data_IF_995121450748
#
_entry.id   IF_995121450748
#
_cell.length_a   1.000
_cell.length_b   1.000
_cell.length_c   1.000
_cell.angle_alpha   90.00
_cell.angle_beta   90.00
_cell.angle_gamma   90.00
#
_symmetry.space_group_name_H-M   'P 1'
#
loop_
_entity.id
_entity.type
_entity.pdbx_description
1 polymer ?
#
# COMPACT_ATOMS: atom_id res chain seq x y z
N UNK A 1 -12.49 -2.37 5.88
CA UNK A 1 -12.91 -1.15 5.74
C UNK A 1 -13.38 0.07 6.58
N UNK A 2 -14.50 -0.65 7.42
CA UNK A 2 -15.19 0.07 8.00
C UNK A 2 -14.34 -0.30 9.33
N UNK A 3 -14.01 -1.05 10.15
CA UNK A 3 -13.11 -0.85 11.36
C UNK A 3 -12.09 0.37 11.13
N UNK A 4 -11.70 -0.01 10.20
CA UNK A 4 -10.25 0.84 9.82
C UNK A 4 -10.82 2.53 9.84
N UNK A 5 -11.98 2.67 9.02
CA UNK A 5 -12.82 4.28 8.82
C UNK A 5 -13.28 4.63 10.23
N UNK A 6 -13.82 3.61 11.36
CA UNK A 6 -14.84 3.75 12.58
C UNK A 6 -13.41 4.19 13.53
N UNK A 7 -12.62 3.39 13.43
CA UNK A 7 -11.14 3.20 14.66
C UNK A 7 -10.08 4.62 13.63
N UNK A 8 -9.66 4.69 12.92
CA UNK A 8 -9.17 6.16 12.56
C UNK A 8 -9.92 7.27 12.47
N UNK A 9 -11.47 7.59 12.72
CA UNK A 9 -12.57 8.26 12.97
C UNK A 9 -12.10 9.22 14.26
N UNK A 10 -12.33 7.71 14.90
CA UNK A 10 -11.91 7.73 16.39
C UNK A 10 -11.03 8.41 17.02
N UNK A 11 -10.17 8.00 16.47
CA UNK A 11 -8.61 8.34 16.98
C UNK A 11 -8.60 10.03 16.58
N UNK A 12 -8.77 10.80 15.27
CA UNK A 12 -9.09 11.53 14.90
C UNK A 12 -9.37 12.73 15.74
N UNK A 13 -10.66 12.01 16.10
CA UNK A 13 -11.77 13.16 16.84
C UNK A 13 -10.80 13.03 18.31
N UNK A 14 -10.21 12.39 18.82
CA UNK A 14 -10.00 11.88 20.31
C UNK A 14 -8.52 12.85 20.17
N UNK A 15 -7.87 12.72 19.59
CA UNK A 15 -6.23 13.51 19.35
C UNK A 15 -6.17 14.28 17.94
N UNK A 16 -6.89 15.58 18.35
CA UNK A 16 -6.70 16.39 16.56
C UNK A 16 -5.22 16.62 16.31
N UNK A 17 -4.12 16.93 17.41
CA UNK A 17 -2.52 17.55 17.23
C UNK A 17 -2.25 16.18 16.83
N UNK A 18 -2.84 14.84 17.08
CA UNK A 18 -1.45 13.48 16.65
C UNK A 18 -1.60 13.40 15.23
N UNK A 19 -0.19 13.36 14.29
CA UNK A 19 -0.46 12.93 13.23
C UNK A 19 0.06 11.28 12.92
N UNK A 20 -1.71 10.94 12.34
CA UNK A 20 -1.40 9.12 12.08
C UNK A 20 -1.31 9.18 10.64
N UNK A 21 -0.10 7.70 11.18
CA UNK A 21 -0.15 6.91 9.52
C UNK A 21 -0.58 5.44 9.74
N UNK A 22 -0.90 5.15 8.57
CA UNK A 22 -1.63 3.86 8.37
C UNK A 22 -0.60 2.35 7.57
N UNK A 23 -0.30 1.77 8.42
CA UNK A 23 0.61 0.49 8.03
C UNK A 23 -0.62 -0.74 7.64
N UNK A 24 -0.57 -1.01 6.71
CA UNK A 24 -1.89 -1.75 6.41
C UNK A 24 -0.89 -3.36 5.49
N UNK A 25 -1.13 -4.20 6.14
CA UNK A 25 -0.89 -5.43 5.22
C UNK A 25 -1.82 -5.97 4.47
N UNK A 26 -1.42 -6.55 2.68
CA UNK A 26 -2.58 -7.55 2.09
C UNK A 26 -2.81 -8.12 2.23
N UNK A 27 -2.88 -9.35 3.38
CA UNK A 27 -2.63 -10.31 3.34
C UNK A 27 -4.15 -11.03 2.43
N UNK A 28 -4.96 -10.71 2.42
CA UNK A 28 -6.25 -10.70 1.49
C UNK A 28 -7.02 -9.83 0.75
N UNK A 29 -6.08 -9.10 -0.04
CA UNK A 29 -6.43 -7.98 -1.65
C UNK A 29 -7.75 -7.38 -0.63
N UNK A 30 -7.17 -6.54 0.86
CA UNK A 30 -8.15 -5.84 1.42
C UNK A 30 -7.40 -4.47 1.94
N UNK A 31 -6.26 -4.44 1.45
CA UNK A 31 -5.42 -3.35 1.73
C UNK A 31 -5.52 -2.22 1.15
N UNK A 32 -6.22 -1.66 -0.05
CA UNK A 32 -6.47 -0.62 -0.89
C UNK A 32 -8.02 -0.43 -0.95
N UNK A 33 -9.00 -1.05 -0.06
CA UNK A 33 -10.47 -1.06 0.42
C UNK A 33 -9.89 -0.09 2.19
N UNK A 34 -9.00 -0.50 2.37
CA UNK A 34 -8.80 -0.28 3.71
C UNK A 34 -8.11 1.61 3.71
N UNK A 35 -7.55 1.27 2.57
CA UNK A 35 -6.56 3.11 2.08
C UNK A 35 -7.82 3.69 2.18
N UNK A 36 -8.67 3.49 1.36
CA UNK A 36 -9.56 4.32 1.08
C UNK A 36 -10.76 4.81 1.97
N UNK A 37 -10.39 3.95 3.24
CA UNK A 37 -11.69 4.04 4.41
C UNK A 37 -10.76 4.53 5.49
N UNK A 38 -9.32 4.92 5.09
CA UNK A 38 -8.33 5.64 6.01
C UNK A 38 -8.35 7.40 5.46
N UNK A 39 -8.56 7.28 4.18
CA UNK A 39 -8.65 8.63 3.33
C UNK A 39 -10.21 9.46 3.54
N UNK A 40 -11.24 8.72 3.76
CA UNK A 40 -12.52 8.91 4.49
C UNK A 40 -12.46 9.77 5.43
N UNK A 41 -11.46 8.73 6.15
CA UNK A 41 -11.11 9.06 7.69
C UNK A 41 -10.56 10.52 8.01
N UNK A 42 -9.65 11.25 6.97
CA UNK A 42 -9.02 11.96 6.95
C UNK A 42 -7.55 11.09 7.37
N UNK A 43 -6.82 10.50 6.76
CA UNK A 43 -5.53 10.14 7.33
C UNK A 43 -5.24 10.05 5.61
N UNK A 44 -3.87 10.99 5.78
CA UNK A 44 -2.65 11.28 4.62
C UNK A 44 -1.62 10.54 4.48
N UNK A 45 -1.47 10.01 5.36
CA UNK A 45 -0.11 9.25 5.71
C UNK A 45 -0.11 7.66 5.33
N UNK A 46 0.88 6.91 4.52
CA UNK A 46 0.34 5.79 4.36
C UNK A 46 1.65 4.87 4.60
N UNK A 47 2.27 4.07 5.33
CA UNK A 47 3.27 2.91 5.20
C UNK A 47 3.17 2.11 4.20
N UNK A 48 4.09 1.46 3.11
CA UNK A 48 4.03 0.72 2.19
C UNK A 48 5.38 0.06 1.55
N UNK A 49 5.80 -1.28 1.34
CA UNK A 49 6.90 -1.24 0.75
C UNK A 49 6.86 -1.61 -1.17
N UNK A 50 8.12 -0.94 -1.56
CA UNK A 50 7.95 -1.62 -3.05
C UNK A 50 8.21 -2.88 -3.11
N UNK A 51 7.45 -3.16 -4.52
CA UNK A 51 7.18 -4.78 -4.72
C UNK A 51 6.22 -5.38 -4.24
N UNK A 52 5.41 -5.19 -2.73
CA UNK A 52 4.79 -5.78 -1.62
C UNK A 52 5.89 -6.56 -0.58
N UNK A 53 7.20 -5.98 -0.63
CA UNK A 53 8.02 -6.93 0.19
C UNK A 53 7.24 -6.94 1.74
N UNK A 54 7.72 -8.05 2.46
CA UNK A 54 7.27 -8.72 3.56
C UNK A 54 6.77 -9.96 3.52
N UNK A 55 6.24 -10.25 4.49
CA UNK A 55 5.80 -12.10 4.71
C UNK A 55 6.86 -12.57 5.61
N UNK A 56 5.76 -13.84 5.74
CA UNK A 56 6.90 -14.61 6.28
C UNK A 56 7.38 -15.86 5.67
N UNK A 57 8.91 -15.79 5.22
CA UNK A 57 9.69 -16.99 4.13
C UNK A 57 8.96 -18.78 4.59
N UNK A 58 8.86 -18.39 5.77
CA UNK A 58 8.36 -20.03 6.59
C UNK A 58 7.29 -20.19 6.41
N UNK A 59 6.29 -19.23 5.78
CA UNK A 59 4.83 -19.20 5.90
C UNK A 59 4.49 -18.66 4.53
N UNK A 60 4.71 -19.78 2.93
CA UNK A 60 4.06 -19.66 2.18
C UNK A 60 2.72 -18.74 2.05
N UNK A 61 2.31 -17.55 1.58
CA UNK A 61 1.32 -17.14 1.43
C UNK A 61 1.00 -16.42 2.97
N UNK A 62 1.85 -16.10 3.58
CA UNK A 62 1.62 -15.02 4.47
C UNK A 62 1.63 -13.44 4.07
N UNK A 63 1.03 -12.81 4.15
CA UNK A 63 0.49 -11.09 3.76
C UNK A 63 1.88 -10.48 3.43
N UNK A 64 2.14 -9.98 2.70
CA UNK A 64 3.01 -8.95 1.91
C UNK A 64 2.77 -7.53 2.86
N UNK A 65 3.40 -6.65 3.02
CA UNK A 65 2.96 -5.59 2.93
C UNK A 65 2.19 -4.74 1.43
N UNK A 66 1.36 -3.75 1.56
CA UNK A 66 0.96 -3.11 0.45
C UNK A 66 1.88 -2.82 -0.18
N UNK A 67 1.90 -2.84 -1.43
CA UNK A 67 2.90 -2.66 -2.35
C UNK A 67 2.83 -1.29 -2.75
N UNK A 68 3.83 -0.48 -2.92
CA UNK A 68 3.85 0.79 -2.91
C UNK A 68 3.72 1.34 -4.38
N UNK A 69 3.94 0.57 -4.99
CA UNK A 69 3.22 0.82 -6.87
C UNK A 69 1.68 0.93 -7.12
N UNK A 70 1.18 -0.15 -6.55
CA UNK A 70 -0.47 -0.67 -6.44
C UNK A 70 -0.99 0.92 -5.67
N UNK A 71 -0.46 1.24 -4.68
CA UNK A 71 -1.12 2.07 -3.96
C UNK A 71 -0.54 3.43 -4.52
N UNK A 72 0.03 4.13 -5.26
CA UNK A 72 0.45 5.10 -5.94
C UNK A 72 -0.35 4.93 -7.43
N UNK A 73 -0.36 3.97 -8.59
CA UNK A 73 -1.51 3.98 -9.18
C UNK A 73 -2.96 3.80 -8.63
N UNK A 74 -3.45 3.79 -7.72
CA UNK A 74 -4.97 3.93 -6.98
C UNK A 74 -4.73 5.37 -6.70
N UNK A 75 -4.22 6.37 -5.83
CA UNK A 75 -4.26 7.33 -5.84
C UNK A 75 -4.05 8.03 -7.01
N UNK A 76 -3.23 8.06 -8.28
CA UNK A 76 -3.08 8.77 -9.21
C UNK A 76 -4.22 8.63 -10.15
N UNK A 77 -4.72 7.17 -9.96
CA UNK A 77 -6.25 7.25 -10.77
C UNK A 77 -7.42 8.02 -9.76
N UNK A 78 -7.19 8.36 -8.85
CA UNK A 78 -8.21 9.43 -8.04
C UNK A 78 -8.06 10.96 -7.94
N UNK A 79 -7.15 10.97 -8.26
CA UNK A 79 -6.48 12.38 -8.43
C UNK A 79 -5.89 13.16 -7.51
N UNK A 80 -5.23 12.17 -6.53
CA UNK A 80 -4.49 12.61 -5.46
C UNK A 80 -3.15 12.57 -5.70
N UNK A 81 -2.26 13.74 -5.62
CA UNK A 81 -1.03 13.86 -5.70
C UNK A 81 -0.07 13.02 -4.33
N UNK A 82 1.09 12.50 -5.12
CA UNK A 82 1.82 12.13 -3.84
C UNK A 82 3.62 12.93 -3.70
N UNK A 83 3.37 13.40 -4.93
CA UNK A 83 5.05 13.50 -5.74
C UNK A 83 5.85 12.89 -6.07
N UNK A 84 5.67 11.48 -5.76
CA UNK A 84 6.60 10.08 -5.64
C UNK A 84 6.67 9.80 -7.61
N UNK A 85 7.49 9.54 -8.05
CA UNK A 85 7.64 9.19 -9.26
C UNK A 85 7.35 7.95 -9.43
N UNK A 86 6.15 7.48 -10.00
CA UNK A 86 5.61 6.20 -10.23
C UNK A 86 6.51 5.30 -10.97
N UNK A 87 7.04 6.02 -12.02
CA UNK A 87 7.48 5.47 -13.29
C UNK A 87 9.07 4.80 -12.82
N UNK A 88 9.92 5.29 -12.39
CA UNK A 88 11.24 5.10 -10.89
C UNK A 88 10.90 4.11 -9.94
N UNK A 89 9.66 4.65 -9.41
CA UNK A 89 9.51 3.54 -8.20
C UNK A 89 9.48 1.83 -8.96
N UNK A 90 8.60 2.01 -10.23
CA UNK A 90 8.32 0.86 -10.54
C UNK A 90 9.36 0.06 -11.17
N UNK A 91 10.03 0.64 -12.12
CA UNK A 91 11.63 0.63 -12.80
C UNK A 91 12.72 -0.17 -11.58
N UNK A 92 12.68 0.13 -10.15
CA UNK A 92 13.13 0.19 -9.11
C UNK A 92 12.40 -1.17 -8.77
N UNK A 93 11.22 -1.70 -8.33
CA UNK A 93 10.50 -2.47 -8.19
C UNK A 93 11.00 -3.74 -8.76
N UNK A 94 11.29 -3.49 -10.22
CA UNK A 94 11.43 -4.43 -11.42
C UNK A 94 12.75 -5.46 -11.04
N UNK A 95 13.47 -4.26 -10.69
CA UNK A 95 15.00 -4.98 -10.27
C UNK A 95 15.15 -5.44 -8.86
N UNK A 96 14.30 -4.82 -8.12
CA UNK A 96 14.03 -5.66 -6.69
C UNK A 96 13.73 -7.44 -7.10
N UNK A 97 12.94 -6.90 -7.61
CA UNK A 97 12.42 -8.62 -7.65
C UNK A 97 13.10 -9.44 -7.79
N UNK A 98 13.90 -9.11 -8.64
CA UNK A 98 15.01 -9.66 -9.23
C UNK A 98 16.08 -10.90 -8.31
N UNK A 99 16.15 -10.05 -7.21
CA UNK A 99 17.11 -10.44 -5.78
C UNK A 99 16.31 -10.62 -4.47
N UNK A 100 14.51 -10.50 -4.64
CA UNK A 100 14.04 -11.19 -3.77
C UNK A 100 12.97 -12.20 -3.97
N UNK A 101 12.73 -13.25 -2.94
CA UNK A 101 11.73 -14.16 -3.18
C UNK A 101 10.48 -14.07 -2.74
N UNK A 102 9.77 -12.82 -2.15
CA UNK A 102 8.48 -12.73 -1.55
C UNK A 102 8.14 -11.10 -2.23
N UNK A 103 6.83 -10.72 -2.56
CA UNK A 103 6.25 -9.75 -3.08
C UNK A 103 5.08 -10.24 -3.28
N UNK A 104 4.05 -9.08 -3.56
CA UNK A 104 2.33 -9.04 -4.08
C UNK A 104 2.12 -7.79 -4.84
N UNK A 105 3.04 -7.41 -5.34
CA UNK A 105 2.66 -5.89 -6.59
C UNK A 105 1.87 -6.22 -7.60
N UNK A 106 0.35 -6.01 -7.83
CA UNK A 106 -0.41 -6.01 -8.75
C UNK A 106 0.39 -5.55 -10.03
N UNK A 107 0.60 -4.35 -9.91
CA UNK A 107 1.31 -3.16 -10.99
C UNK A 107 2.80 -4.21 -11.12
N UNK A 108 3.15 -4.50 -10.43
CA UNK A 108 4.50 -5.13 -11.02
C UNK A 108 4.11 -6.36 -11.69
N UNK A 109 3.52 -7.01 -11.56
CA UNK A 109 3.10 -8.50 -12.13
C UNK A 109 2.46 -8.09 -13.66
N UNK A 110 1.48 -7.15 -13.72
CA UNK A 110 1.04 -6.36 -14.59
C UNK A 110 1.94 -6.13 -15.93
N UNK A 111 2.89 -5.02 -15.12
CA UNK A 111 4.60 -4.44 -16.18
C UNK A 111 5.03 -5.28 -16.86
N UNK A 112 5.06 -6.90 -16.23
CA UNK A 112 5.95 -7.92 -16.72
C UNK A 112 5.09 -8.77 -17.51
N UNK A 113 4.01 -8.76 -18.05
CA UNK A 113 3.19 -9.31 -18.93
C UNK A 113 2.47 -8.65 -20.09
N UNK A 114 3.08 -7.45 -20.15
CA UNK A 114 2.89 -6.24 -21.75
C UNK A 114 4.42 -6.30 -21.87
N UNK A 115 5.34 -6.75 -21.87
CA UNK A 115 6.53 -6.72 -22.83
C UNK A 115 6.66 -8.46 -23.78
#
# INVERSE_FOLDING_TARGET
PDQVYDFSSALKRAFPEVDFGLHLHDSCGRALACVMAGLQAGIDRYDSAAGGLGGCPFAPGAAGNLATEDLLFTLDKMGIATGIDSQSLLAFARRQSQITVSGGSHMLAFSQSCD
#
